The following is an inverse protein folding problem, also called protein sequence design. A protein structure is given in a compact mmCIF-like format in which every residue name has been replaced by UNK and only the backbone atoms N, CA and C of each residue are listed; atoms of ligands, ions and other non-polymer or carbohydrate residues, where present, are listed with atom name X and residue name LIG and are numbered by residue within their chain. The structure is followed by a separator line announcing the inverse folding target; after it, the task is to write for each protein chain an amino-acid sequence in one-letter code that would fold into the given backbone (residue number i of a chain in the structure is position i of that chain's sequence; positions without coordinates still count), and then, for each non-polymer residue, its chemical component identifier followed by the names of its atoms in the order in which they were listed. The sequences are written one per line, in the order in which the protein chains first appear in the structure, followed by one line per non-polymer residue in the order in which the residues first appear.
data_IF_430883247880
#
_entry.id   IF_430883247880
#
_cell.length_a   1.000
_cell.length_b   1.000
_cell.length_c   1.000
_cell.angle_alpha   90.00
_cell.angle_beta   90.00
_cell.angle_gamma   90.00
#
_symmetry.space_group_name_H-M   'P 1'
#
loop_
_entity.id
_entity.type
_entity.pdbx_description
1 polymer ?
#
# COMPACT_ATOMS: atom_id res chain seq x y z
N UNK A 1 -32.86 -41.52 8.25
CA UNK A 1 -31.50 -41.27 8.72
C UNK A 1 -30.70 -40.66 7.99
N UNK A 2 -30.53 -40.81 6.64
CA UNK A 2 -29.78 -40.61 5.31
C UNK A 2 -30.42 -39.26 4.59
N UNK A 3 -31.78 -39.05 5.03
CA UNK A 3 -32.39 -38.12 4.04
C UNK A 3 -32.34 -36.90 5.01
N UNK A 4 -32.61 -37.08 6.62
CA UNK A 4 -32.06 -35.70 7.52
C UNK A 4 -30.79 -35.43 7.27
N UNK A 5 -29.55 -36.27 7.56
CA UNK A 5 -28.78 -35.83 7.45
C UNK A 5 -28.14 -35.29 5.93
N UNK A 6 -28.90 -35.31 4.83
CA UNK A 6 -28.73 -34.76 3.72
C UNK A 6 -29.23 -33.03 3.80
N UNK A 7 -30.47 -33.21 4.35
CA UNK A 7 -31.10 -32.06 5.10
C UNK A 7 -30.18 -30.69 5.36
N UNK A 8 -29.80 -31.41 6.61
CA UNK A 8 -28.62 -30.78 7.41
C UNK A 8 -27.76 -30.61 7.07
N UNK A 9 -27.25 -31.49 5.93
CA UNK A 9 -25.98 -30.88 5.18
C UNK A 9 -26.04 -29.94 4.46
N UNK A 10 -27.53 -29.96 3.70
CA UNK A 10 -27.83 -28.63 2.19
C UNK A 10 -28.24 -27.43 3.57
N UNK A 11 -28.99 -27.22 4.97
CA UNK A 11 -28.90 -26.19 5.42
C UNK A 11 -27.69 -25.97 6.35
N UNK A 12 -26.58 -26.60 6.34
CA UNK A 12 -25.13 -25.88 6.69
C UNK A 12 -24.45 -25.05 5.53
N UNK A 13 -24.67 -26.24 4.68
CA UNK A 13 -23.64 -25.30 3.50
C UNK A 13 -24.60 -24.50 3.15
N UNK A 14 -25.60 -24.45 3.00
CA UNK A 14 -26.47 -23.03 2.74
C UNK A 14 -25.91 -21.72 3.71
N UNK A 15 -26.37 -22.34 5.05
CA UNK A 15 -25.85 -21.09 6.29
C UNK A 15 -24.77 -20.82 6.04
N UNK A 16 -23.88 -21.49 5.75
CA UNK A 16 -22.11 -21.19 5.25
C UNK A 16 -21.85 -20.13 4.37
N UNK A 17 -22.88 -20.83 3.26
CA UNK A 17 -22.85 -19.75 2.21
C UNK A 17 -23.45 -18.63 2.62
N UNK A 18 -24.56 -18.48 3.16
CA UNK A 18 -24.68 -16.85 3.68
C UNK A 18 -24.01 -16.26 4.40
N UNK A 19 -23.21 -17.14 5.23
CA UNK A 19 -22.10 -16.28 6.30
C UNK A 19 -21.19 -15.85 5.64
N UNK A 20 -20.63 -16.55 4.38
CA UNK A 20 -19.54 -16.16 4.11
C UNK A 20 -19.64 -14.53 3.32
N UNK A 21 -20.96 -14.20 2.97
CA UNK A 21 -21.54 -12.86 2.19
C UNK A 21 -21.51 -11.95 3.12
N UNK A 22 -21.58 -12.20 4.55
CA UNK A 22 -21.20 -10.76 5.61
C UNK A 22 -20.11 -10.25 5.63
N UNK A 23 -19.92 -9.41 6.14
CA UNK A 23 -18.99 -8.44 6.45
C UNK A 23 -17.82 -9.40 6.80
N UNK A 24 -18.15 -10.27 8.57
CA UNK A 24 -17.37 -11.29 8.80
C UNK A 24 -16.97 -12.44 8.04
N UNK A 25 -17.76 -12.97 7.55
CA UNK A 25 -17.05 -13.79 6.63
C UNK A 25 -16.39 -13.34 5.37
N UNK A 26 -16.41 -12.46 4.95
CA UNK A 26 -16.01 -11.72 4.22
C UNK A 26 -14.27 -11.24 4.94
N UNK A 27 -14.19 -10.61 5.84
CA UNK A 27 -13.13 -10.48 6.70
C UNK A 27 -12.05 -11.85 6.71
N UNK A 28 -13.22 -13.20 7.05
CA UNK A 28 -12.38 -14.31 7.23
C UNK A 28 -11.69 -14.83 5.73
N UNK A 29 -12.58 -14.86 4.88
CA UNK A 29 -11.84 -15.05 3.75
C UNK A 29 -10.80 -14.48 3.28
N UNK A 30 -10.71 -13.03 3.18
CA UNK A 30 -9.63 -12.29 3.48
C UNK A 30 -8.40 -12.30 4.03
N UNK A 31 -8.73 -12.91 5.45
CA UNK A 31 -7.50 -13.39 6.42
C UNK A 31 -6.85 -14.94 6.00
N UNK A 32 -7.57 -16.01 5.73
CA UNK A 32 -7.82 -16.92 4.94
C UNK A 32 -6.32 -16.67 4.08
N UNK A 33 -6.81 -15.80 3.03
CA UNK A 33 -5.70 -15.17 1.69
C UNK A 33 -4.79 -15.18 2.25
N UNK A 34 -4.88 -14.27 2.61
CA UNK A 34 -3.55 -13.47 3.21
C UNK A 34 -2.45 -14.48 3.88
N UNK A 35 -3.38 -15.26 4.71
CA UNK A 35 -1.91 -16.14 5.34
C UNK A 35 -1.78 -17.43 4.57
N UNK A 36 -2.56 -17.75 3.43
CA UNK A 36 -1.96 -18.96 2.55
C UNK A 36 -0.85 -18.08 1.81
N UNK A 37 -1.19 -16.89 1.44
CA UNK A 37 0.23 -16.12 0.69
C UNK A 37 1.50 -16.05 1.64
N UNK A 38 1.11 -15.12 2.80
CA UNK A 38 2.31 -15.48 3.65
C UNK A 38 3.09 -17.15 3.89
N UNK A 39 2.37 -18.12 3.87
CA UNK A 39 3.20 -19.08 4.38
C UNK A 39 3.41 -19.73 3.06
N UNK A 40 3.24 -19.35 1.42
CA UNK A 40 3.52 -20.09 -0.03
C UNK A 40 5.01 -18.93 0.15
N UNK A 41 4.78 -17.80 0.04
CA UNK A 41 5.87 -16.77 -0.06
C UNK A 41 7.04 -16.80 1.26
N UNK A 42 6.99 -16.91 2.53
CA UNK A 42 7.50 -17.63 3.13
C UNK A 42 8.78 -18.93 3.49
N UNK A 43 7.82 -20.14 2.53
CA UNK A 43 8.46 -21.09 1.98
C UNK A 43 9.24 -20.90 0.80
N UNK A 44 8.76 -20.01 0.10
CA UNK A 44 9.82 -19.72 -1.25
C UNK A 44 11.38 -19.16 -0.91
N UNK A 45 10.69 -17.86 -0.10
CA UNK A 45 12.31 -17.19 0.49
C UNK A 45 13.47 -18.42 1.19
N UNK A 46 12.12 -19.22 2.35
CA UNK A 46 13.43 -19.96 2.76
C UNK A 46 14.10 -21.13 1.93
N UNK A 47 13.11 -21.41 0.64
CA UNK A 47 14.05 -22.50 -0.49
C UNK A 47 15.16 -21.58 -0.99
N UNK A 48 15.08 -20.34 -1.13
CA UNK A 48 15.96 -19.21 -2.08
C UNK A 48 15.48 -19.02 -3.10
N UNK A 49 14.38 -19.48 -3.48
CA UNK A 49 13.43 -19.12 -4.87
C UNK A 49 12.67 -17.74 -4.80
N UNK A 50 12.44 -17.44 -5.85
CA UNK A 50 12.22 -15.71 -6.15
C UNK A 50 10.59 -16.22 -5.88
N UNK A 51 9.79 -14.95 -5.38
CA UNK A 51 8.17 -14.87 -5.21
C UNK A 51 7.86 -14.82 -6.83
N UNK A 52 6.60 -15.02 -6.97
CA UNK A 52 5.73 -14.69 -7.41
C UNK A 52 5.56 -13.88 -8.39
N UNK A 53 5.48 -12.79 -9.62
CA UNK A 53 5.41 -11.95 -9.99
C UNK A 53 6.86 -10.80 -9.88
N UNK A 54 8.02 -11.66 -8.93
CA UNK A 54 9.29 -10.97 -9.11
C UNK A 54 9.60 -10.30 -10.33
N UNK A 55 9.93 -8.89 -10.88
CA UNK A 55 10.48 -8.84 -12.09
C UNK A 55 11.92 -9.62 -12.25
N UNK A 56 12.43 -9.40 -13.40
CA UNK A 56 13.70 -9.57 -14.10
C UNK A 56 15.19 -8.63 -13.11
N UNK A 57 15.21 -8.66 -12.02
CA UNK A 57 16.18 -8.07 -11.31
C UNK A 57 17.42 -7.90 -11.49
N UNK A 58 17.94 -8.40 -12.60
CA UNK A 58 19.15 -8.49 -13.20
C UNK A 58 19.42 -7.45 -13.77
N UNK A 59 18.39 -7.23 -14.81
CA UNK A 59 18.44 -6.27 -15.90
C UNK A 59 17.62 -5.12 -15.82
N UNK A 60 17.85 -4.10 -14.64
CA UNK A 60 16.75 -3.34 -14.62
C UNK A 60 17.49 -2.10 -15.51
N UNK A 61 18.41 -1.67 -16.05
CA UNK A 61 18.93 -0.55 -17.03
C UNK A 61 18.26 -1.42 -18.13
N UNK A 62 18.02 -2.55 -19.01
CA UNK A 62 17.15 -2.77 -20.18
C UNK A 62 16.04 -2.38 -19.67
N UNK A 63 15.30 -2.93 -18.62
CA UNK A 63 13.66 -2.72 -18.04
C UNK A 63 13.64 -1.13 -18.48
N UNK A 64 14.16 -0.08 -17.95
CA UNK A 64 14.49 1.26 -17.76
C UNK A 64 14.53 1.43 -19.34
N UNK A 65 15.09 1.31 -19.75
CA UNK A 65 14.96 1.57 -21.64
C UNK A 65 14.00 1.15 -22.00
N UNK A 66 12.98 -0.01 -21.90
CA UNK A 66 12.96 -0.81 -22.56
C UNK A 66 11.05 0.18 -22.12
N UNK A 67 10.75 0.69 -21.14
CA UNK A 67 10.15 1.55 -20.37
C UNK A 67 9.85 3.13 -21.05
N UNK A 68 11.65 3.09 -21.96
CA UNK A 68 11.74 4.68 -22.11
C UNK A 68 11.87 5.75 -21.23
N UNK A 69 12.45 5.33 -19.85
CA UNK A 69 12.98 6.16 -19.16
C UNK A 69 14.26 5.93 -18.67
N UNK A 70 15.10 7.04 -18.26
CA UNK A 70 16.38 6.84 -17.48
C UNK A 70 16.27 6.70 -15.78
N UNK A 71 17.38 6.01 -15.35
CA UNK A 71 17.53 5.97 -13.70
C UNK A 71 17.42 7.38 -13.47
N UNK A 72 16.82 7.66 -12.22
CA UNK A 72 16.54 9.18 -11.92
C UNK A 72 15.43 9.80 -12.38
N UNK A 73 14.73 9.14 -12.86
CA UNK A 73 12.94 10.13 -12.88
C UNK A 73 12.55 10.10 -11.88
N UNK A 74 11.56 11.01 -11.15
CA UNK A 74 10.41 10.72 -10.17
C UNK A 74 9.77 9.55 -10.38
N UNK A 75 9.76 9.12 -8.99
CA UNK A 75 9.28 7.58 -8.71
C UNK A 75 7.90 8.30 -7.75
N UNK A 76 7.12 6.73 -7.60
CA UNK A 76 5.53 6.95 -6.97
C UNK A 76 6.34 5.81 -6.61
N UNK A 77 5.03 5.67 -5.71
CA UNK A 77 5.30 4.41 -3.97
C UNK A 77 3.61 3.83 -4.19
N UNK A 78 3.03 2.86 -4.18
CA UNK A 78 2.03 2.00 -4.42
C UNK A 78 1.86 0.89 -3.53
N UNK A 79 1.66 0.67 -2.35
CA UNK A 79 1.41 -0.39 -1.98
C UNK A 79 0.07 -1.10 -1.42
N UNK A 80 -0.11 -2.42 -1.73
CA UNK A 80 -1.42 -3.14 -2.19
C UNK A 80 -1.77 -4.70 -0.51
N UNK A 81 -2.21 -4.32 0.76
CA UNK A 81 -2.06 -5.55 1.46
C UNK A 81 -2.85 -7.28 1.26
N UNK A 82 -3.66 -6.23 0.28
CA UNK A 82 -4.03 -7.93 -0.30
C UNK A 82 -3.89 -8.56 -0.63
N UNK A 83 -3.14 -8.06 -1.76
CA UNK A 83 -2.75 -8.21 -3.01
C UNK A 83 -1.22 -8.84 -3.17
N UNK A 84 -0.31 -8.59 -1.54
CA UNK A 84 1.10 -8.62 -1.84
C UNK A 84 2.24 -7.80 -2.58
N UNK A 85 1.45 -6.59 -2.76
CA UNK A 85 2.04 -6.16 -4.04
C UNK A 85 2.82 -4.33 -3.53
N UNK A 86 3.89 -4.33 -3.79
CA UNK A 86 4.36 -2.94 -4.02
C UNK A 86 4.96 -2.27 -5.35
N UNK A 87 4.02 -1.05 -6.17
CA UNK A 87 4.19 -0.98 -7.16
C UNK A 87 5.63 0.07 -7.51
N UNK A 88 6.07 0.59 -8.06
CA UNK A 88 7.30 1.21 -8.47
C UNK A 88 6.34 1.94 -9.86
N UNK A 89 6.05 3.52 -9.77
CA UNK A 89 5.76 3.95 -11.02
C UNK A 89 6.54 5.08 -11.24
N UNK A 90 6.84 5.47 -12.49
CA UNK A 90 7.99 6.29 -12.61
C UNK A 90 7.48 7.66 -13.64
N UNK A 91 7.82 8.79 -13.71
CA UNK A 91 7.23 10.12 -14.24
C UNK A 91 8.04 9.68 -16.22
N UNK A 92 6.76 10.13 -16.91
CA UNK A 92 6.86 9.73 -17.97
C UNK A 92 6.46 10.56 -18.39
N UNK A 93 6.81 11.68 -19.33
CA UNK A 93 5.94 12.47 -20.47
C UNK A 93 4.55 13.52 -19.52
N UNK A 94 4.99 13.59 -18.83
CA UNK A 94 3.98 14.55 -17.89
C UNK A 94 3.18 13.62 -17.03
N UNK A 95 3.36 12.35 -16.90
CA UNK A 95 2.37 11.17 -16.15
C UNK A 95 3.37 10.20 -15.51
N UNK A 96 2.51 9.13 -14.40
CA UNK A 96 3.19 8.58 -14.00
C UNK A 96 2.68 7.07 -14.66
N UNK A 97 3.52 6.16 -14.92
CA UNK A 97 3.32 4.97 -15.54
C UNK A 97 3.82 4.06 -14.96
N UNK A 98 3.53 2.71 -14.57
CA UNK A 98 4.06 1.41 -13.83
C UNK A 98 5.58 1.07 -14.11
N UNK A 99 6.24 1.01 -13.81
CA UNK A 99 7.52 0.56 -13.97
C UNK A 99 7.69 -1.02 -13.74
N UNK A 100 7.62 -1.25 -12.08
CA UNK A 100 7.72 -2.89 -11.84
C UNK A 100 6.73 -2.78 -10.82
N UNK A 101 6.25 -4.11 -10.66
CA UNK A 101 5.78 -4.45 -9.20
C UNK A 101 5.95 -5.60 -8.94
N UNK A 102 6.49 -5.59 -7.32
CA UNK A 102 7.18 -6.11 -6.48
C UNK A 102 6.59 -7.05 -5.86
N UNK A 103 6.63 -8.54 -5.52
CA UNK A 103 5.99 -8.94 -4.44
C UNK A 103 6.40 -8.78 -2.76
N UNK A 104 5.41 -8.14 -2.09
CA UNK A 104 5.66 -8.03 -0.52
C UNK A 104 5.93 -9.79 0.17
N UNK A 105 6.90 -9.55 0.43
CA UNK A 105 7.26 -11.47 1.05
C UNK A 105 6.35 -11.20 2.46
N UNK A 106 5.97 -10.33 3.12
CA UNK A 106 5.72 -10.67 4.83
C UNK A 106 5.25 -9.25 4.81
N UNK A 107 4.11 -8.89 5.08
CA UNK A 107 3.60 -7.56 6.43
C UNK A 107 2.97 -8.39 7.05
N UNK A 108 2.75 -7.46 8.37
CA UNK A 108 1.90 -8.21 9.66
C UNK A 108 0.96 -7.38 9.67
N UNK A 109 -0.35 -7.89 10.49
CA UNK A 109 -1.53 -7.87 10.86
C UNK A 109 -2.58 -8.19 9.71
N UNK A 110 -3.46 -7.54 9.97
CA UNK A 110 -4.99 -7.98 8.71
C UNK A 110 -5.18 -5.84 7.98
N UNK A 111 -6.34 -6.77 7.28
CA UNK A 111 -6.75 -5.14 6.44
C UNK A 111 -7.18 -4.11 7.69
N UNK A 112 -7.10 -2.90 7.11
CA UNK A 112 -7.32 -1.63 8.31
C UNK A 112 -5.88 -1.02 8.66
N UNK A 113 -6.50 0.15 9.03
CA UNK A 113 -5.05 1.04 9.25
C UNK A 113 -3.83 0.62 10.72
N UNK A 114 -3.18 0.44 10.96
CA UNK A 114 -2.52 0.94 12.25
C UNK A 114 -2.82 1.81 13.37
N UNK A 115 -3.07 1.27 14.57
CA UNK A 115 -3.88 2.12 15.71
C UNK A 115 -2.90 2.19 17.13
N UNK A 116 -2.06 1.51 17.02
CA UNK A 116 -0.95 1.89 18.64
C UNK A 116 0.17 1.03 17.98
N UNK A 117 1.08 1.85 19.17
CA UNK A 117 2.19 1.11 19.35
C UNK A 117 2.10 -0.47 19.88
N UNK A 118 3.04 -1.66 19.08
CA UNK A 118 2.94 -2.51 19.72
C UNK A 118 1.90 -3.52 18.61
N UNK A 119 1.13 -3.06 18.29
CA UNK A 119 -0.59 -3.58 17.42
C UNK A 119 0.03 -4.75 16.19
N UNK A 120 0.95 -4.69 16.09
CA UNK A 120 1.67 -5.55 14.82
C UNK A 120 1.09 -5.21 13.59
N UNK A 121 0.70 -4.05 13.59
CA UNK A 121 -0.57 -3.69 11.80
C UNK A 121 0.28 -3.21 11.04
N UNK A 122 0.76 -3.56 10.15
CA UNK A 122 1.23 -2.87 9.01
C UNK A 122 -0.08 -1.24 8.04
N UNK A 123 0.76 -0.07 8.07
CA UNK A 123 0.02 1.18 8.09
C UNK A 123 -0.96 0.87 6.88
N UNK A 124 -1.99 1.64 6.70
CA UNK A 124 -2.41 2.07 5.63
C UNK A 124 -2.75 3.77 5.27
N UNK A 125 -2.52 4.33 4.41
CA UNK A 125 -2.90 5.95 4.31
C UNK A 125 -1.71 6.21 3.35
N UNK A 126 -1.51 7.75 3.07
CA UNK A 126 -0.93 8.47 2.63
C UNK A 126 0.42 9.30 2.95
N UNK A 127 1.78 8.93 2.74
CA UNK A 127 2.68 9.13 3.17
C UNK A 127 3.70 9.79 1.96
N UNK A 128 4.88 10.45 2.56
CA UNK A 128 5.68 10.65 1.47
C UNK A 128 7.06 10.80 2.29
N UNK A 129 8.20 10.11 0.92
CA UNK A 129 9.36 10.02 1.77
C UNK A 129 10.70 10.41 1.34
N UNK A 130 11.31 11.42 2.01
CA UNK A 130 12.37 11.79 2.27
C UNK A 130 13.83 11.55 1.98
N UNK A 131 15.12 12.16 1.70
CA UNK A 131 16.23 11.38 2.09
C UNK A 131 16.50 10.88 3.50
N UNK A 132 16.12 11.78 4.35
CA UNK A 132 16.52 11.41 6.04
C UNK A 132 16.05 10.44 6.71
N UNK A 133 14.72 9.96 5.46
CA UNK A 133 13.88 8.85 6.31
C UNK A 133 14.69 7.33 5.44
N UNK A 134 15.86 7.47 5.01
CA UNK A 134 16.60 6.31 4.04
C UNK A 134 17.52 5.91 5.26
N UNK A 135 17.70 4.68 4.90
CA UNK A 135 18.41 4.09 6.02
C UNK A 135 19.19 2.89 5.39
N UNK A 136 20.38 2.84 4.38
CA UNK A 136 20.82 2.44 3.69
C UNK A 136 21.68 0.70 5.03
N UNK A 137 21.81 1.12 5.93
CA UNK A 137 22.55 0.58 7.31
C UNK A 137 21.93 -0.18 8.28
N UNK A 138 20.28 -0.58 6.91
CA UNK A 138 19.49 -1.48 8.18
C UNK A 138 19.83 -2.90 8.49
N UNK A 139 19.22 -3.29 9.75
CA UNK A 139 19.54 -4.05 10.20
C UNK A 139 18.39 -5.59 9.41
N UNK A 140 17.77 -5.58 8.46
CA UNK A 140 17.35 -5.88 7.15
C UNK A 140 17.44 -5.06 6.32
N UNK A 141 18.78 -5.38 6.30
CA UNK A 141 19.47 -4.60 4.47
C UNK A 141 19.35 -3.46 4.55
N UNK A 142 18.96 -2.89 3.91
CA UNK A 142 18.17 -1.72 3.67
C UNK A 142 16.92 -1.22 3.72
N UNK A 143 16.12 -0.20 4.11
CA UNK A 143 15.20 0.52 4.32
C UNK A 143 14.41 1.81 4.20
N UNK A 144 12.86 2.29 4.07
CA UNK A 144 12.97 3.45 4.00
C UNK A 144 12.00 3.83 5.29
N UNK A 145 11.46 4.56 5.94
CA UNK A 145 10.75 4.96 6.80
C UNK A 145 9.63 5.81 6.19
N UNK A 146 8.13 4.96 6.31
CA UNK A 146 7.47 5.84 6.05
C UNK A 146 6.83 6.97 6.52
N UNK A 147 7.18 7.78 7.84
CA UNK A 147 6.73 9.01 8.30
C UNK A 147 5.55 8.47 8.77
N UNK A 148 5.59 7.42 9.83
CA UNK A 148 4.03 6.83 9.81
C UNK A 148 4.45 7.47 11.81
N UNK A 149 3.66 8.63 12.35
CA UNK A 149 2.14 8.51 12.02
C UNK A 149 2.86 9.60 10.92
N UNK A 150 1.62 10.17 10.12
CA UNK A 150 1.52 11.41 9.35
C UNK A 150 0.42 12.04 9.89
N UNK A 151 -0.34 13.44 9.40
CA UNK A 151 -1.14 13.85 10.21
C UNK A 151 -2.59 13.40 10.74
N UNK A 152 -2.63 12.82 9.53
CA UNK A 152 -4.17 12.16 9.73
C UNK A 152 -4.15 11.15 10.52
N UNK A 153 -2.57 10.29 11.35
CA UNK A 153 -2.81 9.47 12.36
C UNK A 153 -2.63 9.67 13.20
N UNK A 154 -2.37 11.13 13.09
CA UNK A 154 -2.06 12.03 14.54
C UNK A 154 -3.23 12.62 15.41
N UNK A 155 -4.15 12.83 14.01
CA UNK A 155 -5.46 13.43 14.13
C UNK A 155 -6.37 12.86 14.77
N UNK A 156 -5.95 10.93 14.67
CA UNK A 156 -7.07 9.83 15.36
C UNK A 156 -6.24 9.64 16.85
N UNK A 157 -5.32 10.21 17.26
CA UNK A 157 -4.44 9.77 17.71
C UNK A 157 -3.68 8.28 18.21
N UNK A 158 -3.33 7.88 16.91
CA UNK A 158 -2.61 7.13 16.31
C UNK A 158 -1.25 6.72 16.93
N UNK A 159 -0.22 5.37 17.21
CA UNK A 159 0.76 6.17 17.73
C UNK A 159 1.55 4.75 17.12
N UNK A 160 2.78 5.00 16.75
CA UNK A 160 3.43 3.91 16.66
C UNK A 160 5.43 4.32 16.01
N UNK A 161 6.41 3.82 15.83
CA UNK A 161 7.58 4.34 15.20
C UNK A 161 8.72 3.03 14.42
N UNK A 162 8.95 3.22 13.72
CA UNK A 162 9.61 2.48 12.50
C UNK A 162 8.93 1.62 11.33
N UNK A 163 8.02 2.65 10.87
CA UNK A 163 7.06 1.41 9.91
C UNK A 163 8.06 1.91 8.52
N UNK A 164 8.29 0.93 7.75
CA UNK A 164 9.18 0.73 6.73
C UNK A 164 8.73 -0.18 5.94
N UNK A 165 9.58 0.21 4.48
CA UNK A 165 9.66 -0.91 3.39
C UNK A 165 11.03 -0.99 3.67
N UNK A 166 11.38 -2.60 3.99
CA UNK A 166 12.53 -3.37 4.46
C UNK A 166 12.66 -4.23 3.24
N UNK A 167 14.30 -4.80 3.40
CA UNK A 167 14.29 -6.60 2.56
C UNK A 167 13.96 -7.14 3.67
N UNK A 168 14.61 -8.47 3.89
CA UNK A 168 14.42 -9.38 4.64
C UNK A 168 13.53 -10.17 4.65
N UNK A 169 12.63 -11.32 5.10
CA UNK A 169 10.97 -11.75 4.72
C UNK A 169 10.45 -12.06 6.49
N UNK A 170 10.80 -10.80 6.95
CA UNK A 170 10.12 -10.74 8.61
C UNK A 170 9.21 -8.93 8.92
N UNK A 171 8.40 -9.20 9.34
CA UNK A 171 7.84 -7.76 9.60
C UNK A 171 7.14 -8.32 11.32
N UNK A 172 7.17 -6.66 11.80
CA UNK A 172 6.63 -7.00 13.36
C UNK A 172 5.83 -5.29 12.67
N UNK A 173 4.83 -4.96 11.95
CA UNK A 173 4.52 -3.87 11.54
C UNK A 173 4.44 -3.07 10.20
N UNK A 174 5.83 -3.95 9.61
CA UNK A 174 6.65 -3.00 8.29
C UNK A 174 5.91 -3.56 6.91
N UNK A 175 6.01 -3.22 5.84
CA UNK A 175 6.07 -4.04 4.70
C UNK A 175 7.81 -4.45 4.12
N UNK A 176 7.48 -5.92 4.15
CA UNK A 176 9.26 -6.63 3.92
C UNK A 176 9.43 -7.42 2.34
N UNK A 177 9.63 -6.56 1.84
CA UNK A 177 9.91 -7.30 0.17
C UNK A 177 11.45 -8.70 0.48
N UNK A 178 11.90 -8.96 0.02
CA UNK A 178 13.36 -9.69 -1.03
C UNK A 178 14.50 -8.84 -0.88
N UNK A 179 15.89 -9.22 -0.21
CA UNK A 179 16.89 -8.38 -0.51
C UNK A 179 16.68 -7.85 -1.90
N UNK A 180 16.81 -8.48 -2.66
CA UNK A 180 17.17 -8.36 -4.47
C UNK A 180 16.14 -7.18 -4.90
N UNK A 181 15.02 -7.47 -4.11
CA UNK A 181 13.85 -6.41 -4.78
C UNK A 181 13.80 -5.32 -3.75
N UNK A 182 14.32 -5.33 -2.19
CA UNK A 182 14.57 -4.01 -2.26
C UNK A 182 15.69 -3.00 -2.49
N UNK A 183 16.74 -4.28 -2.87
CA UNK A 183 18.02 -2.90 -3.72
C UNK A 183 17.66 -2.43 -5.06
N UNK A 184 16.75 -3.00 -5.59
CA UNK A 184 16.18 -2.21 -6.84
C UNK A 184 15.15 -1.22 -6.71
N UNK A 185 14.44 -1.70 -5.48
CA UNK A 185 13.25 -0.14 -5.42
C UNK A 185 14.22 0.80 -4.52
N UNK A 186 15.67 0.34 -3.93
CA UNK A 186 16.62 1.38 -3.52
C UNK A 186 17.25 2.10 -4.46
N UNK A 187 17.59 1.57 -5.63
CA UNK A 187 18.57 2.00 -6.87
C UNK A 187 17.29 3.08 -7.08
N UNK A 188 16.08 3.07 -7.57
CA UNK A 188 15.12 3.97 -8.07
C UNK A 188 14.75 4.80 -7.24
N UNK A 189 14.23 5.12 -5.95
CA UNK A 189 14.37 6.16 -5.07
C UNK A 189 15.35 6.83 -4.84
N UNK A 190 16.54 5.84 -4.78
CA UNK A 190 17.56 6.89 -3.95
C UNK A 190 18.28 7.96 -5.88
N UNK A 191 17.99 7.47 -6.59
CA UNK A 191 18.38 8.05 -8.07
C UNK A 191 17.50 8.92 -8.51
N UNK A 192 15.82 8.95 -8.30
CA UNK A 192 15.21 9.70 -8.08
C UNK A 192 15.23 11.03 -7.25
N UNK A 193 15.90 10.91 -5.95
CA UNK A 193 16.42 11.90 -4.79
C UNK A 193 17.54 12.49 -5.33
N UNK A 194 18.39 11.78 -5.34
CA UNK A 194 19.74 12.64 -6.23
C UNK A 194 19.46 13.22 -7.30
N UNK A 195 18.59 13.08 -8.08
CA UNK A 195 18.38 14.28 -9.01
C UNK A 195 17.29 14.87 -9.56
N UNK A 196 17.19 15.44 -7.92
CA UNK A 196 16.24 16.29 -7.41
C UNK A 196 14.64 16.22 -7.19
N UNK A 197 14.13 15.04 -7.10
CA UNK A 197 12.64 14.75 -6.49
C UNK A 197 12.91 14.98 -4.84
N UNK A 198 12.25 15.78 -4.49
CA UNK A 198 12.73 16.20 -3.56
C UNK A 198 12.14 15.03 -1.65
N UNK A 199 11.27 14.60 -2.23
CA UNK A 199 10.47 13.20 -2.12
C UNK A 199 9.08 12.76 -2.36
N UNK A 200 9.35 11.57 -2.34
CA UNK A 200 8.33 10.60 -3.64
C UNK A 200 7.64 9.96 -2.32
N UNK A 201 5.82 10.28 -2.87
CA UNK A 201 4.93 9.89 -2.08
C UNK A 201 4.53 8.23 -1.94
N UNK A 202 4.19 7.36 -1.03
CA UNK A 202 4.18 6.41 -0.56
C UNK A 202 2.67 5.86 -0.45
N UNK A 203 1.67 5.66 -1.14
CA UNK A 203 0.51 5.62 -0.48
C UNK A 203 -0.18 3.56 -0.91
N UNK A 204 -0.17 3.53 1.07
CA UNK A 204 -0.39 2.23 1.17
C UNK A 204 -1.80 1.95 1.40
N UNK A 205 -2.41 1.04 0.48
CA UNK A 205 -4.22 0.59 0.44
C UNK A 205 -4.31 -0.58 1.23
N UNK A 206 -5.57 -1.01 1.67
CA UNK A 206 -6.13 -2.19 2.47
C UNK A 206 -5.88 -3.55 1.13
N UNK A 207 -6.00 -2.98 -0.30
CA UNK A 207 -6.57 -3.69 -1.53
C UNK A 207 -6.46 -2.47 -2.63
N UNK A 208 -6.74 -3.21 -3.82
CA UNK A 208 -7.34 -2.25 -4.73
C UNK A 208 -8.39 -1.81 -4.73
N UNK A 209 -8.24 -0.43 -4.82
CA UNK A 209 -9.42 0.43 -4.53
C UNK A 209 -10.99 0.65 -5.39
N UNK A 210 -11.06 -0.51 -6.31
CA UNK A 210 -12.22 -0.83 -6.84
C UNK A 210 -12.86 -0.68 -6.54
N UNK A 211 -14.39 0.00 -6.72
CA UNK A 211 -16.00 -0.26 -6.20
C UNK A 211 -16.12 -1.96 -6.32
N UNK A 212 -16.02 -2.64 -7.40
CA UNK A 212 -16.45 -4.07 -6.74
C UNK A 212 -15.85 -4.57 -5.29
N UNK A 213 -14.56 -3.91 -4.81
CA UNK A 213 -13.45 -4.66 -3.80
C UNK A 213 -14.05 -3.88 -2.83
N UNK A 214 -14.37 -2.84 -2.90
CA UNK A 214 -15.25 -1.92 -1.75
C UNK A 214 -16.79 -2.41 -1.26
N UNK A 215 -17.71 -2.62 -2.44
CA UNK A 215 -18.87 -3.52 -2.24
C UNK A 215 -18.78 -4.91 -1.35
N UNK A 216 -17.86 -5.61 -1.90
CA UNK A 216 -17.09 -6.93 -1.21
C UNK A 216 -17.31 -6.48 0.74
N UNK A 217 -16.99 -5.58 0.94
CA UNK A 217 -16.44 -4.98 2.11
C UNK A 217 -17.09 -4.09 2.69
N UNK A 218 -18.44 -3.93 2.38
CA UNK A 218 -19.42 -2.87 2.60
C UNK A 218 -19.82 -3.21 4.24
N UNK A 219 -19.96 -2.29 5.24
CA UNK A 219 -20.13 -2.98 6.49
C UNK A 219 -18.95 -2.82 7.49
N UNK A 220 -17.58 -2.81 6.53
CA UNK A 220 -16.86 -3.04 7.36
C UNK A 220 -16.48 -1.68 8.48
N UNK A 221 -15.67 -1.96 9.71
CA UNK A 221 -15.75 -1.17 10.65
C UNK A 221 -14.64 0.48 10.36
N UNK A 222 -14.11 -0.73 8.48
CA UNK A 222 -13.21 0.58 8.33
C UNK A 222 -13.67 1.39 7.04
N UNK A 223 -14.85 1.12 6.91
CA UNK A 223 -15.56 1.44 5.40
C UNK A 223 -15.69 3.10 5.19
N UNK A 224 -15.95 4.39 6.17
CA UNK A 224 -15.52 5.31 6.59
C UNK A 224 -13.83 5.92 5.64
N UNK A 225 -12.54 5.28 6.46
CA UNK A 225 -11.56 5.27 6.12
C UNK A 225 -11.10 5.20 4.96
N UNK A 226 -11.61 3.62 4.22
CA UNK A 226 -11.80 2.74 3.17
C UNK A 226 -12.49 3.98 2.06
N UNK A 227 -13.47 4.66 2.33
CA UNK A 227 -13.93 5.58 1.36
C UNK A 227 -13.16 7.21 1.11
N UNK A 228 -12.60 7.22 2.45
CA UNK A 228 -11.51 8.16 2.19
C UNK A 228 -10.34 8.07 1.27
N UNK A 229 -9.62 6.69 1.62
CA UNK A 229 -8.80 6.25 0.72
C UNK A 229 -8.72 6.16 -0.79
N UNK A 230 -10.35 5.58 -1.20
CA UNK A 230 -10.49 5.54 -2.35
C UNK A 230 -10.88 6.97 -3.43
N UNK A 231 -10.89 8.28 -2.37
CA UNK A 231 -10.92 9.36 -3.26
C UNK A 231 -9.75 9.62 -3.92
N UNK A 232 -8.54 9.75 -2.85
CA UNK A 232 -7.14 9.43 -3.51
C UNK A 232 -6.60 8.90 -4.72
N UNK A 233 -7.02 7.50 -4.21
CA UNK A 233 -7.13 5.89 -5.51
C UNK A 233 -7.40 6.71 -6.87
N UNK A 234 -8.69 7.26 -6.42
CA UNK A 234 -9.52 7.42 -7.95
C UNK A 234 -8.71 8.68 -8.62
N UNK A 235 -8.18 9.47 -8.17
CA UNK A 235 -7.64 10.76 -8.84
C UNK A 235 -5.92 10.58 -9.58
N UNK A 236 -5.69 9.24 -8.95
CA UNK A 236 -4.61 9.15 -9.28
C UNK A 236 -4.82 7.92 -10.69
N UNK A 237 -5.92 6.97 -10.23
CA UNK A 237 -6.24 6.03 -11.47
C UNK A 237 -6.61 7.22 -13.06
N UNK A 238 -7.67 7.78 -12.27
CA UNK A 238 -7.97 8.85 -13.59
C UNK A 238 -6.54 10.07 -14.30
N UNK A 239 -5.72 10.29 -13.44
CA UNK A 239 -4.63 11.39 -14.01
C UNK A 239 -3.38 11.00 -14.53
N UNK A 240 -3.30 9.55 -13.66
CA UNK A 240 -1.74 8.94 -13.01
C UNK A 240 -0.86 10.25 -12.81
N UNK A 241 -1.57 10.86 -12.09
CA UNK A 241 -0.42 11.88 -11.33
C UNK A 241 -1.26 11.78 -10.18
N UNK A 242 0.01 11.44 -8.93
CA UNK A 242 -0.39 11.60 -7.75
C UNK A 242 -1.35 12.88 -6.94
N UNK A 243 -2.15 12.60 -6.40
CA UNK A 243 -2.93 13.55 -5.69
C UNK A 243 -2.38 14.54 -5.23
N UNK A 244 -2.51 15.94 -4.79
CA UNK A 244 -2.36 16.83 -3.15
C UNK A 244 -3.32 15.94 -2.05
N UNK A 245 -2.56 15.96 -1.18
CA UNK A 245 -2.81 15.13 0.08
C UNK A 245 -3.22 15.80 1.11
N UNK A 246 -4.09 16.85 1.97
CA UNK A 246 -4.23 17.41 3.03
C UNK A 246 -4.76 16.49 3.88
N UNK A 247 -4.36 17.13 5.38
CA UNK A 247 -5.78 17.10 6.17
C UNK A 247 -6.57 18.01 7.08
N UNK A 248 -7.48 18.03 7.04
CA UNK A 248 -8.40 19.21 7.44
C UNK A 248 -9.31 18.76 8.34
N UNK A 249 -9.22 18.87 9.66
CA UNK A 249 -10.38 18.08 10.93
C UNK A 249 -10.22 16.39 10.30
N UNK A 250 -9.44 16.41 10.99
CA UNK A 250 -9.22 14.89 10.94
C UNK A 250 -9.47 14.05 9.62
N UNK A 251 -9.61 14.81 8.81
CA UNK A 251 -10.08 13.73 7.31
C UNK A 251 -9.06 14.49 6.48
N UNK A 252 -8.58 13.15 5.36
CA UNK A 252 -8.06 13.19 4.30
C UNK A 252 -8.92 14.35 3.43
N UNK A 253 -8.05 15.57 2.79
CA UNK A 253 -8.73 16.30 1.53
C UNK A 253 -7.21 15.80 -0.01
N UNK A 254 -8.35 16.19 -0.84
CA UNK A 254 -7.43 15.42 -1.97
C UNK A 254 -7.92 16.94 -3.50
N UNK A 255 -6.60 17.51 -3.38
CA UNK A 255 -7.07 18.19 -5.02
C UNK A 255 -6.25 17.24 -6.54
N UNK A 256 -6.64 16.99 -7.54
CA UNK A 256 -5.54 17.03 -8.63
C UNK A 256 -4.78 17.09 -8.58
N UNK A 257 -3.63 16.26 -8.30
CA UNK A 257 -1.80 16.60 -8.38
C UNK A 257 -1.51 17.09 -10.26
N UNK A 258 -0.58 18.06 -10.07
CA UNK A 258 0.20 18.28 -11.32
C UNK A 258 1.73 17.77 -11.01
N UNK A 259 2.40 17.88 -12.25
CA UNK A 259 4.29 16.73 -11.96
C UNK A 259 4.77 17.98 -11.02
N UNK A 260 3.98 19.03 -10.92
CA UNK A 260 4.64 20.23 -10.35
C UNK A 260 4.58 20.21 -8.59
N UNK A 261 3.38 18.97 -8.47
CA UNK A 261 2.81 18.93 -6.96
C UNK A 261 2.45 17.55 -7.07
N UNK A 262 2.80 16.68 -7.53
CA UNK A 262 3.34 15.24 -7.43
C UNK A 262 4.08 14.66 -6.40
N UNK A 263 5.05 15.61 -5.79
CA UNK A 263 6.08 15.28 -4.62
C UNK A 263 5.57 16.41 -3.46
N UNK A 264 4.42 16.42 -3.33
CA UNK A 264 4.11 17.47 -2.31
C UNK A 264 3.89 16.67 -0.73
N UNK A 265 4.24 17.53 0.40
CA UNK A 265 4.12 16.70 1.69
C UNK A 265 2.66 16.46 2.12
N UNK A 266 2.49 15.74 2.71
CA UNK A 266 0.36 15.44 3.57
C UNK A 266 1.10 16.85 4.35
N UNK A 267 0.32 18.20 4.10
CA UNK A 267 0.15 18.86 5.03
C UNK A 267 -1.34 19.53 5.64
N UNK A 268 -1.17 20.00 6.88
CA UNK A 268 -2.76 20.45 7.45
C UNK A 268 -3.17 21.55 7.18
N UNK A 269 -4.11 21.28 5.85
CA UNK A 269 -4.67 22.42 5.02
C UNK A 269 -6.64 21.92 4.78
N UNK A 270 -7.14 23.17 5.18
CA UNK A 270 -8.45 22.87 5.04
C UNK A 270 -8.73 23.38 3.27
N UNK A 271 -9.69 22.87 2.64
CA UNK A 271 -10.65 23.58 1.51
C UNK A 271 -10.65 25.43 1.80
N UNK A 272 -10.25 26.41 1.23
CA UNK A 272 -11.18 27.60 1.36
C UNK A 272 -12.56 27.14 1.35
N UNK A 273 -13.11 28.26 2.46
CA UNK A 273 -14.80 28.24 3.01
C UNK A 273 -15.49 28.32 1.98
N UNK A 274 -16.29 27.95 1.11
CA UNK A 274 -16.97 28.56 0.01
C UNK A 274 -17.88 29.49 0.40
N UNK A 275 -17.45 30.67 0.75
CA UNK A 275 -18.49 31.92 1.17
C UNK A 275 -19.63 31.82 0.37
N UNK A 276 -20.06 30.75 0.21
CA UNK A 276 -21.71 30.92 -0.23
C UNK A 276 -22.60 32.36 0.20
N UNK A 277 -22.30 33.51 -0.44
CA UNK A 277 -22.89 34.34 -0.59
C UNK A 277 -24.60 33.97 -1.17
N UNK A 278 -25.46 34.40 0.25
CA UNK A 278 -26.64 34.01 -0.21
C UNK A 278 -27.54 34.74 -0.68
#
# INVERSE_FOLDING_TARGET
MRQLLALILIVVLGGAGIYLLTPEGRQLIDRVRINMTRADYMARFRAGEPLPGTPDLEHIDARLAAAGVEMGVPVYVRIFKLEHELEIWVEKDGRFVRFATYPICLWSGRLGPKLQEGDRQAPEGFYTVDAEQLNPNSRMHRSFSLGFPNLYDQAHGRTGSFLMVHGGCASVGCYAVTDPAVDEIWRLVTGALDKGQPRFPVHAFPFRMTDANLRLRRGSHWDGFWAELKTGYDLFEQSHIPPVVSVCNGRYVFAPGTIATANSAVEARCPPEVTGNP
#
